data_IF_627356042227
#
_entry.id   IF_627356042227
#
_cell.length_a   1.000
_cell.length_b   1.000
_cell.length_c   1.000
_cell.angle_alpha   90.00
_cell.angle_beta   90.00
_cell.angle_gamma   90.00
#
_symmetry.space_group_name_H-M   'P 1'
#
loop_
_entity.id
_entity.type
_entity.pdbx_description
1 polymer ?
#
# COMPACT_ATOMS: atom_id res chain seq x y z
N UNK A 1 26.40 34.84 16.22
CA UNK A 1 26.47 33.23 16.16
C UNK A 1 25.52 33.34 15.28
N UNK A 2 25.55 32.90 14.35
CA UNK A 2 24.62 32.40 13.35
C UNK A 2 24.22 30.83 13.30
N UNK A 3 23.63 29.97 13.89
CA UNK A 3 22.89 28.42 14.07
C UNK A 3 22.61 28.13 13.12
N UNK A 4 23.50 27.70 11.87
CA UNK A 4 23.14 27.26 10.53
C UNK A 4 22.67 25.58 11.33
N UNK A 5 21.59 25.39 11.35
CA UNK A 5 20.95 23.28 11.07
C UNK A 5 21.23 23.12 9.97
N UNK A 6 22.09 23.12 9.14
CA UNK A 6 22.19 21.81 7.71
C UNK A 6 21.21 20.66 8.21
N UNK A 7 19.95 20.83 8.05
CA UNK A 7 19.40 19.37 7.43
C UNK A 7 19.84 18.86 6.71
N UNK A 8 21.17 18.39 6.44
CA UNK A 8 21.42 17.29 5.23
C UNK A 8 20.36 16.13 5.17
N UNK A 9 19.17 16.13 3.93
CA UNK A 9 18.96 15.17 3.49
C UNK A 9 19.79 14.57 2.57
N UNK A 10 20.09 13.58 3.04
CA UNK A 10 20.93 12.96 1.84
C UNK A 10 20.13 11.90 1.30
N UNK A 11 20.53 13.02 -0.21
CA UNK A 11 20.21 11.74 -1.25
C UNK A 11 20.58 10.89 -1.56
N UNK A 12 20.15 9.82 -1.14
CA UNK A 12 21.06 8.44 -1.60
C UNK A 12 20.44 8.24 -2.97
N UNK A 13 21.12 8.59 -3.88
CA UNK A 13 21.16 8.08 -5.13
C UNK A 13 21.25 6.02 -5.04
N UNK A 14 19.54 6.02 -5.13
CA UNK A 14 19.27 4.79 -5.18
C UNK A 14 19.92 4.18 -6.57
N UNK A 15 20.70 3.17 -7.07
CA UNK A 15 20.51 2.32 -7.95
C UNK A 15 18.94 2.01 -8.69
N UNK A 16 18.58 2.54 -9.80
CA UNK A 16 17.40 2.51 -10.79
C UNK A 16 16.84 1.18 -10.76
N UNK A 17 17.40 -0.24 -10.34
CA UNK A 17 17.42 -1.37 -10.29
C UNK A 17 16.86 -1.76 -8.75
N UNK A 18 17.37 -1.03 -7.57
CA UNK A 18 16.60 -1.47 -6.39
C UNK A 18 15.35 -1.96 -6.48
N UNK A 19 15.09 -2.91 -5.79
CA UNK A 19 13.99 -2.95 -5.29
C UNK A 19 13.09 -2.12 -4.46
N UNK A 20 12.07 -1.58 -4.45
CA UNK A 20 11.24 -0.35 -3.43
C UNK A 20 10.66 -0.80 -2.27
N UNK A 21 11.01 -1.95 -1.79
CA UNK A 21 10.81 -2.83 -0.48
C UNK A 21 10.96 -2.23 0.08
N UNK A 22 9.80 -1.80 1.10
CA UNK A 22 9.20 -1.47 2.04
C UNK A 22 7.77 -2.05 2.52
N UNK A 23 8.30 -3.07 3.50
CA UNK A 23 6.89 -4.26 3.99
C UNK A 23 6.01 -3.23 4.94
N UNK A 24 4.79 -3.20 4.43
CA UNK A 24 3.81 -2.75 5.00
C UNK A 24 3.80 -3.54 6.67
N UNK A 25 3.19 -2.77 7.39
CA UNK A 25 3.10 -3.31 8.89
C UNK A 25 1.63 -4.01 8.72
N UNK A 26 1.38 -5.13 9.27
CA UNK A 26 -0.03 -5.98 9.28
C UNK A 26 -1.19 -5.08 10.10
N UNK A 27 -0.93 -4.42 11.18
CA UNK A 27 -2.04 -3.13 11.22
C UNK A 27 -2.78 -2.40 10.16
N UNK A 28 -1.76 -2.03 9.72
CA UNK A 28 -1.90 -0.90 8.38
C UNK A 28 -2.81 -1.62 7.42
N UNK A 29 -2.82 -2.65 7.43
CA UNK A 29 -3.65 -3.15 6.49
C UNK A 29 -5.08 -3.41 6.86
N UNK A 30 -4.97 -3.97 8.11
CA UNK A 30 -6.12 -4.67 9.09
C UNK A 30 -6.81 -2.95 8.94
N UNK A 31 -6.26 -1.67 9.06
CA UNK A 31 -6.93 -0.38 9.88
C UNK A 31 -7.60 0.24 8.45
N UNK A 32 -7.18 -0.37 6.99
CA UNK A 32 -7.88 -0.10 5.65
C UNK A 32 -9.49 -1.04 6.15
N UNK A 33 -9.21 -2.14 6.19
CA UNK A 33 -10.46 -2.93 6.22
C UNK A 33 -11.69 -2.41 7.40
N UNK A 34 -10.70 -2.06 8.35
CA UNK A 34 -11.62 -2.13 9.56
C UNK A 34 -12.29 -0.80 9.53
N UNK A 35 -11.44 -0.34 9.30
CA UNK A 35 -12.43 1.71 9.58
C UNK A 35 -12.54 2.63 7.88
N UNK A 36 -11.94 1.97 6.53
CA UNK A 36 -12.39 2.19 5.28
C UNK A 36 -13.18 1.73 4.69
N UNK A 37 -12.94 0.42 4.30
CA UNK A 37 -13.72 -0.49 3.14
C UNK A 37 -14.80 -1.05 3.67
N UNK A 38 -14.31 -1.73 5.43
CA UNK A 38 -15.30 -2.99 5.64
C UNK A 38 -15.29 -3.69 5.71
N UNK A 39 -15.35 -4.76 6.75
CA UNK A 39 -15.28 -5.55 6.66
C UNK A 39 -16.23 -6.95 6.42
N UNK A 40 -17.30 -6.71 6.43
CA UNK A 40 -18.45 -7.72 5.77
C UNK A 40 -18.63 -6.93 4.14
N UNK A 41 -18.58 -5.74 3.44
CA UNK A 41 -18.21 -5.79 2.44
C UNK A 41 -17.51 -6.51 1.52
N UNK A 42 -16.17 -7.05 2.35
CA UNK A 42 -15.12 -7.42 1.41
C UNK A 42 -15.01 -9.05 2.00
N UNK A 43 -15.44 -9.93 2.18
CA UNK A 43 -15.64 -11.38 3.15
C UNK A 43 -16.11 -12.27 1.58
N UNK A 44 -17.15 -11.44 0.89
CA UNK A 44 -17.12 -12.69 -0.46
C UNK A 44 -16.13 -12.31 -1.47
N UNK A 45 -15.34 -11.22 -1.68
CA UNK A 45 -15.02 -11.24 -2.28
C UNK A 45 -13.47 -11.02 -3.00
N UNK A 46 -12.76 -11.36 -3.77
CA UNK A 46 -11.62 -11.19 -4.40
C UNK A 46 -10.49 -9.92 -4.44
N UNK A 47 -9.30 -10.20 -3.92
CA UNK A 47 -8.66 -9.10 -4.02
C UNK A 47 -7.03 -9.94 -4.33
N UNK A 48 -6.25 -8.54 -5.56
CA UNK A 48 -4.82 -9.05 -5.89
C UNK A 48 -4.29 -7.86 -5.08
N UNK A 49 -3.10 -8.29 -4.82
CA UNK A 49 -2.11 -7.64 -4.25
C UNK A 49 -0.85 -8.02 -5.49
N UNK A 50 -0.92 -7.27 -6.54
CA UNK A 50 0.89 -7.50 -7.67
C UNK A 50 1.91 -6.69 -6.97
N UNK A 51 1.99 -6.51 -5.78
CA UNK A 51 3.89 -5.87 -5.38
C UNK A 51 4.02 -6.63 -4.17
N UNK A 52 3.35 -7.96 -3.82
CA UNK A 52 3.24 -8.63 -2.96
C UNK A 52 4.66 -8.75 -1.52
N UNK A 53 6.17 -8.57 -2.56
CA UNK A 53 7.16 -9.22 -1.39
C UNK A 53 7.35 -10.03 -0.92
N UNK A 54 7.59 -10.04 0.71
CA UNK A 54 7.64 -11.33 1.08
C UNK A 54 6.07 -11.54 1.93
N UNK A 55 5.26 -11.18 1.38
CA UNK A 55 3.74 -11.35 1.24
C UNK A 55 3.27 -10.89 2.95
N UNK A 56 3.51 -10.02 3.51
CA UNK A 56 2.69 -9.51 4.76
C UNK A 56 1.74 -9.00 4.27
N UNK A 57 1.22 -8.13 3.55
CA UNK A 57 -0.25 -7.72 3.31
C UNK A 57 -0.74 -8.63 2.97
N UNK A 58 -0.74 -9.70 1.94
CA UNK A 58 -1.32 -10.72 1.79
C UNK A 58 -1.56 -11.86 3.04
N UNK A 59 -0.98 -11.95 3.47
CA UNK A 59 -1.55 -12.83 5.35
C UNK A 59 -2.77 -11.76 5.48
N UNK A 60 -2.27 -10.53 5.90
CA UNK A 60 -3.78 -10.04 6.49
C UNK A 60 -4.77 -10.18 5.42
N UNK A 61 -4.92 -9.77 3.98
CA UNK A 61 -5.99 -10.22 2.78
C UNK A 61 -6.48 -11.21 3.10
N UNK A 62 -6.19 -12.60 3.77
CA UNK A 62 -6.19 -13.57 3.58
C UNK A 62 -7.52 -13.75 4.52
N UNK A 63 -6.96 -12.60 6.40
CA UNK A 63 -8.09 -12.69 6.84
C UNK A 63 -9.51 -12.36 6.84
N UNK A 64 -9.65 -11.60 6.06
CA UNK A 64 -10.72 -10.68 5.12
C UNK A 64 -11.56 -11.47 3.91
N UNK A 65 -10.66 -11.78 2.46
CA UNK A 65 -11.14 -11.56 1.83
C UNK A 65 -11.31 -13.42 1.48
N UNK A 66 -12.41 -13.89 0.40
CA UNK A 66 -12.34 -15.13 0.19
C UNK A 66 -11.55 -15.51 -1.01
N UNK A 67 -10.98 -15.10 -1.64
CA UNK A 67 -9.82 -15.42 -2.64
C UNK A 67 -8.77 -13.92 -2.84
N UNK A 68 -7.21 -14.64 -2.58
CA UNK A 68 -6.62 -13.83 -2.15
C UNK A 68 -5.28 -13.70 -3.51
N UNK A 69 -5.71 -13.19 -4.54
CA UNK A 69 -4.43 -13.64 -5.53
C UNK A 69 -3.14 -12.37 -5.34
N UNK A 70 -1.83 -12.76 -5.65
CA UNK A 70 -0.89 -12.05 -5.83
C UNK A 70 0.69 -12.70 -6.35
N UNK A 71 1.39 -11.56 -6.66
CA UNK A 71 2.49 -11.50 -7.21
C UNK A 71 3.11 -10.26 -7.07
N UNK A 72 4.73 -10.44 -7.46
CA UNK A 72 5.64 -9.35 -7.56
C UNK A 72 6.27 -9.36 -8.79
N UNK A 73 7.10 -8.65 -9.11
CA UNK A 73 7.85 -8.46 -10.32
C UNK A 73 9.59 -8.51 -10.08
N UNK A 74 9.90 -8.56 -8.41
CA UNK A 74 10.73 -9.67 -8.43
C UNK A 74 10.90 -10.81 -7.20
N UNK A 75 11.79 -11.57 -7.05
CA UNK A 75 11.84 -13.18 -6.37
C UNK A 75 12.03 -12.81 -4.90
N UNK A 76 10.78 -12.38 -3.92
CA UNK A 76 10.75 -12.49 -2.56
C UNK A 76 10.85 -14.01 -2.54
N UNK A 77 10.76 -14.95 -2.50
CA UNK A 77 10.45 -16.41 -2.62
C UNK A 77 8.90 -16.87 -1.80
N UNK A 78 8.36 -16.43 -2.11
CA UNK A 78 6.87 -15.89 -1.90
C UNK A 78 5.75 -16.38 -2.67
N UNK A 79 5.72 -15.21 -4.04
CA UNK A 79 5.02 -15.63 -4.99
C UNK A 79 4.78 -15.87 -6.07
N UNK A 80 4.08 -15.86 -7.15
CA UNK A 80 4.11 -16.22 -8.40
C UNK A 80 5.55 -14.54 -8.92
N UNK A 81 6.43 -14.88 -9.75
CA UNK A 81 7.09 -14.07 -10.64
C UNK A 81 6.25 -13.25 -11.41
N UNK A 82 5.28 -11.73 -11.05
CA UNK A 82 4.84 -11.17 -12.35
C UNK A 82 4.86 -9.59 -12.43
N UNK A 83 5.53 -9.20 -13.39
CA UNK A 83 5.68 -7.43 -13.51
C UNK A 83 4.17 -7.35 -13.77
N UNK A 84 3.30 -6.28 -12.84
CA UNK A 84 2.21 -5.65 -12.59
C UNK A 84 1.94 -4.92 -13.82
N UNK A 85 2.49 -4.29 -14.45
CA UNK A 85 2.55 -3.46 -15.61
C UNK A 85 2.39 -3.83 -16.71
N UNK A 86 3.16 -5.25 -16.79
CA UNK A 86 3.37 -6.08 -18.39
C UNK A 86 2.45 -7.27 -18.15
N UNK A 87 1.83 -7.81 -17.33
CA UNK A 87 1.20 -9.08 -16.77
C UNK A 87 -0.33 -8.97 -17.60
N UNK A 88 -0.55 -10.30 -18.54
CA UNK A 88 -2.15 -9.67 -19.20
C UNK A 88 -2.93 -9.98 -18.66
N UNK A 89 -3.57 -9.40 -17.26
CA UNK A 89 -4.91 -9.47 -16.10
C UNK A 89 -5.44 -8.84 -17.62
N UNK A 90 -6.72 -9.82 -17.37
CA UNK A 90 -7.94 -9.56 -18.12
C UNK A 90 -9.12 -8.30 -17.09
N UNK A 91 -9.43 -7.77 -18.14
CA UNK A 91 -10.25 -6.43 -17.75
C UNK A 91 -11.66 -7.18 -16.14
N UNK A 92 -11.56 -6.54 -15.02
CA UNK A 92 -12.37 -6.79 -14.42
C UNK A 92 -11.97 -8.24 -13.28
N UNK A 93 -10.51 -8.11 -13.39
CA UNK A 93 -9.87 -9.82 -13.11
C UNK A 93 -10.38 -10.28 -11.85
N UNK A 94 -10.49 -9.50 -10.95
CA UNK A 94 -10.62 -9.28 -9.35
C UNK A 94 -11.32 -8.37 -8.63
N UNK A 95 -11.95 -8.36 -7.39
CA UNK A 95 -13.11 -7.23 -7.11
C UNK A 95 -12.04 -5.92 -6.57
N UNK A 96 -11.01 -6.48 -5.95
CA UNK A 96 -10.04 -5.50 -5.31
C UNK A 96 -8.84 -5.25 -6.13
N UNK A 97 -7.99 -3.94 -6.25
CA UNK A 97 -6.76 -4.24 -5.82
C UNK A 97 -6.34 -3.38 -4.84
N UNK A 98 -5.48 -3.57 -3.78
CA UNK A 98 -5.09 -3.58 -2.79
C UNK A 98 -3.53 -3.86 -2.47
N UNK A 99 -2.51 -2.52 -2.36
CA UNK A 99 -0.99 -2.73 -2.23
C UNK A 99 -0.66 -1.77 -1.84
N UNK A 100 0.47 -1.50 -1.48
CA UNK A 100 1.50 -0.53 -1.14
C UNK A 100 2.35 -1.02 -2.47
N UNK A 101 2.37 0.32 -3.12
CA UNK A 101 3.29 0.17 -4.58
C UNK A 101 4.61 0.56 -4.98
N UNK A 102 5.44 -0.09 -5.53
CA UNK A 102 7.15 0.81 -5.38
C UNK A 102 7.05 2.08 -5.77
N UNK A 103 7.56 3.06 -4.64
CA UNK A 103 6.64 4.46 -4.66
C UNK A 103 6.83 5.00 -6.41
N UNK A 104 8.01 5.14 -7.24
CA UNK A 104 8.16 5.65 -8.45
C UNK A 104 7.66 5.14 -9.07
N UNK A 105 6.51 4.09 -9.35
CA UNK A 105 5.59 3.31 -9.77
C UNK A 105 4.01 3.52 -9.49
N UNK A 106 3.81 4.26 -8.56
CA UNK A 106 2.81 4.41 -7.54
C UNK A 106 1.73 4.67 -8.97
N UNK A 107 2.00 5.86 -9.80
CA UNK A 107 0.67 6.10 -10.80
C UNK A 107 -0.20 5.28 -11.45
N UNK A 108 1.54 4.89 -12.19
CA UNK A 108 1.47 3.28 -13.29
C UNK A 108 0.49 2.27 -12.65
N UNK A 109 0.71 2.30 -11.49
CA UNK A 109 -0.06 1.18 -10.22
C UNK A 109 -1.55 1.24 -10.52
N UNK A 110 -1.69 2.98 -10.07
CA UNK A 110 -3.19 3.43 -9.85
C UNK A 110 -3.62 3.29 -11.19
N UNK A 111 -3.18 3.88 -12.27
CA UNK A 111 -3.62 3.72 -14.04
C UNK A 111 -4.26 2.42 -13.97
N UNK A 112 -2.95 1.27 -13.74
CA UNK A 112 -3.37 0.06 -14.75
C UNK A 112 -4.33 -0.66 -13.26
N UNK A 113 -4.72 -0.46 -12.00
CA UNK A 113 -5.70 -1.19 -11.40
C UNK A 113 -7.02 -0.79 -11.79
N UNK A 114 -7.13 0.19 -12.67
CA UNK A 114 -8.95 0.83 -13.28
C UNK A 114 -8.88 -0.32 -13.97
N UNK A 115 -8.00 -0.92 -14.83
CA UNK A 115 -8.55 -1.93 -15.40
C UNK A 115 -9.29 -3.54 -14.89
N UNK A 116 -8.42 -3.66 -14.06
CA UNK A 116 -7.62 -5.18 -13.11
C UNK A 116 -9.16 -5.14 -12.41
N UNK A 117 -9.46 -4.05 -11.67
CA UNK A 117 -10.28 -4.19 -10.31
C UNK A 117 -11.60 -3.73 -11.04
N UNK A 118 -12.27 -4.78 -10.28
CA UNK A 118 -14.55 -4.61 -10.68
C UNK A 118 -14.88 -3.85 -9.58
N UNK A 119 -14.30 -3.55 -8.36
CA UNK A 119 -15.25 -2.64 -7.41
C UNK A 119 -14.34 -1.31 -7.07
N UNK A 120 -13.16 -2.51 -6.84
CA UNK A 120 -11.90 -1.05 -5.91
C UNK A 120 -10.87 -1.17 -6.31
N UNK A 121 -9.92 0.01 -5.57
CA UNK A 121 -8.61 0.15 -5.74
C UNK A 121 -8.23 1.01 -4.42
N UNK A 122 -7.36 0.53 -3.65
CA UNK A 122 -6.74 1.10 -2.39
C UNK A 122 -4.72 0.77 -2.71
N UNK A 123 -4.43 2.03 -2.47
CA UNK A 123 -3.05 2.06 -2.50
C UNK A 123 -2.62 2.97 -1.59
N UNK A 124 -1.53 2.27 -0.58
CA UNK A 124 -0.88 2.51 0.53
C UNK A 124 0.12 3.73 -0.53
N UNK A 125 0.31 5.25 -0.01
CA UNK A 125 1.38 5.84 -0.62
C UNK A 125 1.67 6.99 0.56
N UNK A 126 2.82 7.53 0.41
CA UNK A 126 3.45 9.00 0.61
C UNK A 126 1.98 10.17 0.81
N UNK A 127 1.95 10.65 2.08
CA UNK A 127 1.30 11.99 1.95
C UNK A 127 1.69 12.56 0.50
N UNK A 128 3.03 13.21 0.65
CA UNK A 128 3.30 13.83 -0.56
C UNK A 128 2.71 12.99 -1.91
N UNK A 129 2.33 11.91 -2.21
CA UNK A 129 2.10 11.62 -3.33
C UNK A 129 1.06 12.34 -3.77
N UNK A 130 0.43 13.22 -2.85
CA UNK A 130 -0.78 14.37 -3.86
C UNK A 130 -0.02 15.12 -4.41
N UNK A 131 1.16 15.69 -4.06
CA UNK A 131 1.66 16.96 -3.98
C UNK A 131 2.69 16.93 -5.42
N UNK A 132 1.75 17.06 -6.94
CA UNK A 132 1.99 16.78 -8.03
C UNK A 132 1.68 17.70 -8.97
N UNK A 133 1.47 18.84 -9.51
CA UNK A 133 1.11 19.41 -10.81
C UNK A 133 0.94 18.06 -11.85
N UNK A 134 2.48 17.15 -12.26
CA UNK A 134 1.85 16.31 -12.83
C UNK A 134 0.85 15.17 -13.24
N UNK A 135 1.09 14.39 -11.56
CA UNK A 135 0.37 13.75 -11.15
C UNK A 135 -1.59 14.49 -11.30
N UNK A 136 -1.77 15.33 -10.39
CA UNK A 136 -3.05 16.19 -10.65
C UNK A 136 -3.48 16.06 -12.49
N UNK A 137 -2.53 16.81 -13.15
CA UNK A 137 -2.82 16.58 -14.41
C UNK A 137 -3.49 15.56 -15.12
N UNK A 138 -2.67 14.08 -14.68
CA UNK A 138 -3.04 12.75 -15.30
C UNK A 138 -3.82 12.24 -14.72
N UNK A 139 -4.17 12.11 -13.58
CA UNK A 139 -4.67 11.11 -12.60
C UNK A 139 -5.55 11.91 -11.84
N UNK A 140 -5.63 12.91 -10.71
CA UNK A 140 -6.34 12.88 -10.26
C UNK A 140 -7.20 14.06 -10.70
N UNK A 141 -7.28 14.98 -11.79
CA UNK A 141 -7.80 15.79 -12.47
C UNK A 141 -9.20 14.92 -12.92
N UNK A 142 -9.18 13.67 -13.45
CA UNK A 142 -9.60 12.54 -14.48
C UNK A 142 -10.44 11.52 -13.25
N UNK A 143 -9.56 10.98 -12.26
CA UNK A 143 -10.08 9.88 -11.44
C UNK A 143 -9.91 10.43 -9.93
N UNK A 144 -10.33 11.26 -9.57
CA UNK A 144 -9.80 11.33 -8.11
C UNK A 144 -10.34 10.20 -7.50
N UNK A 145 -9.25 10.33 -6.15
CA UNK A 145 -9.55 8.98 -5.20
C UNK A 145 -10.65 9.68 -4.15
N UNK A 146 -11.78 8.27 -4.19
CA UNK A 146 -13.66 8.96 -3.40
C UNK A 146 -13.34 8.54 -1.89
N UNK A 147 -11.47 8.53 -1.43
CA UNK A 147 -11.77 8.91 -0.10
C UNK A 147 -9.63 8.77 -0.15
N UNK A 148 -9.37 9.56 0.67
CA UNK A 148 -8.08 9.85 1.29
C UNK A 148 -7.82 9.85 2.75
N UNK A 149 -7.61 8.69 3.13
CA UNK A 149 -7.80 7.99 4.31
C UNK A 149 -6.65 8.03 5.33
N UNK A 150 -6.12 9.11 5.92
CA UNK A 150 -4.99 9.53 6.80
C UNK A 150 -5.06 9.07 7.94
N UNK A 151 -3.62 8.17 8.32
CA UNK A 151 -3.61 7.43 9.30
C UNK A 151 -2.96 8.86 10.43
N UNK A 152 -3.56 8.50 11.82
CA UNK A 152 -3.48 9.71 13.05
C UNK A 152 -1.92 9.47 13.59
N UNK A 153 -1.86 7.77 13.66
CA UNK A 153 -0.83 7.38 14.04
C UNK A 153 0.63 6.88 12.96
N UNK A 154 1.72 6.86 12.91
CA UNK A 154 2.52 6.91 12.39
C UNK A 154 2.67 5.11 11.85
N UNK A 155 2.69 5.25 10.33
CA UNK A 155 3.26 3.63 9.75
C UNK A 155 4.15 3.71 9.61
N UNK A 156 5.20 2.98 10.50
CA UNK A 156 6.74 2.98 10.26
C UNK A 156 7.28 1.74 9.33
N UNK A 157 7.59 2.73 8.23
CA UNK A 157 8.24 1.28 7.23
C UNK A 157 9.92 1.55 7.05
N UNK A 158 10.51 0.63 7.24
CA UNK A 158 11.52 0.74 7.11
C UNK A 158 12.22 -0.56 5.60
N UNK A 159 13.29 -0.03 5.21
CA UNK A 159 12.90 -0.30 3.76
C UNK A 159 13.98 -2.21 4.12
N UNK A 160 13.54 -3.30 3.42
CA UNK A 160 13.95 -4.46 3.26
C UNK A 160 13.45 -5.51 4.52
N UNK A 161 12.69 -4.97 5.88
CA UNK A 161 11.92 -5.83 6.71
C UNK A 161 10.96 -4.95 7.57
N UNK A 162 10.53 -5.98 7.93
CA UNK A 162 9.15 -5.13 8.92
C UNK A 162 9.92 -5.10 10.65
N UNK A 163 9.81 -3.87 10.87
CA UNK A 163 10.37 -3.66 12.06
C UNK A 163 9.04 -3.00 13.06
N UNK A 164 8.59 -3.74 14.46
CA UNK A 164 7.15 -3.43 15.04
C UNK A 164 7.69 -2.07 15.88
N UNK A 165 9.09 -1.88 15.97
CA UNK A 165 9.88 -1.47 16.84
C UNK A 165 9.96 0.29 16.22
N UNK A 166 10.37 0.35 14.46
CA UNK A 166 11.08 1.56 13.92
C UNK A 166 9.89 2.44 13.89
N UNK A 167 10.13 3.91 14.19
CA UNK A 167 9.56 5.02 14.06
C UNK A 167 9.89 5.72 12.58
N UNK A 168 9.35 6.15 12.03
CA UNK A 168 9.32 7.32 10.87
C UNK A 168 8.55 8.58 11.02
N UNK A 169 9.24 9.71 10.20
CA UNK A 169 9.03 10.64 10.07
C UNK A 169 7.96 10.85 8.51
N UNK A 170 8.12 10.19 7.90
CA UNK A 170 7.04 9.54 6.60
C UNK A 170 5.73 9.34 7.19
N UNK A 171 4.91 10.59 6.68
CA UNK A 171 3.21 10.15 6.63
C UNK A 171 2.76 9.16 5.41
N UNK A 172 1.56 8.21 5.94
CA UNK A 172 1.41 7.65 4.99
C UNK A 172 -0.08 7.65 4.78
N UNK A 173 -0.15 7.08 3.90
CA UNK A 173 -1.94 7.27 3.77
C UNK A 173 -2.97 6.08 2.75
N UNK A 174 -4.18 5.54 2.64
CA UNK A 174 -4.68 4.83 1.93
C UNK A 174 -5.62 5.80 0.81
N UNK A 175 -4.98 5.42 -0.17
CA UNK A 175 -5.84 6.41 -1.69
C UNK A 175 -7.10 5.26 -2.00
N UNK A 176 -8.40 5.49 -1.65
CA UNK A 176 -9.04 4.55 -1.90
C UNK A 176 -10.11 4.87 -3.41
N UNK A 177 -10.34 4.32 -4.26
CA UNK A 177 -11.10 4.32 -5.21
C UNK A 177 -12.10 3.36 -5.23
N UNK A 178 -13.19 3.61 -5.34
CA UNK A 178 -14.54 2.94 -5.68
C UNK A 178 -14.91 3.26 -7.01
N UNK A 179 -15.11 2.69 -7.74
CA UNK A 179 -15.18 2.33 -9.14
C UNK A 179 -16.89 1.74 -9.53
N UNK A 180 -17.54 1.74 -8.44
CA UNK A 180 -19.11 1.76 -8.77
C UNK A 180 -19.62 3.47 -8.68
N UNK A 181 -19.00 3.84 -7.89
CA UNK A 181 -19.55 5.33 -7.51
C UNK A 181 -18.84 6.62 -8.04
N UNK A 182 -19.00 7.36 -8.47
CA UNK A 182 -18.79 8.83 -8.27
C UNK A 182 -19.15 9.96 -7.68
N UNK A 183 -18.04 10.12 -6.44
CA UNK A 183 -18.36 10.72 -5.43
C UNK A 183 -17.07 12.03 -5.46
N UNK A 184 -17.08 12.72 -4.69
CA UNK A 184 -16.67 13.52 -4.29
C UNK A 184 -15.47 13.09 -3.34
N UNK A 185 -14.18 13.17 -3.21
CA UNK A 185 -13.13 12.80 -2.13
C UNK A 185 -13.81 13.37 -0.78
N UNK A 186 -13.57 12.46 -0.03
CA UNK A 186 -13.46 12.33 1.20
C UNK A 186 -12.47 11.98 2.44
N UNK A 187 -11.82 13.11 2.97
CA UNK A 187 -10.97 12.94 4.00
C UNK A 187 -11.70 11.83 5.10
N UNK A 188 -10.80 10.64 4.97
CA UNK A 188 -11.26 9.45 6.34
C UNK A 188 -10.23 9.77 7.35
N UNK A 189 -10.22 9.70 8.62
CA UNK A 189 -9.11 9.87 9.56
C UNK A 189 -9.65 8.34 9.95
N UNK A 190 -8.15 7.96 9.86
CA UNK A 190 -7.60 6.51 10.78
C UNK A 190 -7.47 6.56 11.94
N UNK A 191 -8.25 5.98 13.31
CA UNK A 191 -8.08 6.71 14.55
C UNK A 191 -6.80 5.61 14.85
N UNK A 192 -6.49 5.59 16.05
CA UNK A 192 -5.02 4.91 16.71
C UNK A 192 -5.27 4.10 16.61
N UNK A 193 -5.40 2.64 16.32
CA UNK A 193 -5.52 1.63 16.19
C UNK A 193 -4.96 0.47 16.35
N UNK A 194 -3.33 1.12 15.70
CA UNK A 194 -2.01 -0.03 15.63
C UNK A 194 -2.25 -1.07 16.90
N UNK A 195 -2.30 -0.52 17.98
CA UNK A 195 -2.38 -1.31 19.42
C UNK A 195 -3.07 -2.42 19.68
N UNK A 196 -4.55 -2.13 18.88
CA UNK A 196 -5.72 -2.91 18.86
C UNK A 196 -5.09 -4.14 17.68
N UNK A 197 -5.32 -3.45 16.52
CA UNK A 197 -4.79 -4.23 14.93
C UNK A 197 -3.51 -5.02 14.98
N UNK A 198 -2.66 -4.94 15.83
CA UNK A 198 -1.14 -5.69 15.99
C UNK A 198 -1.15 -6.85 16.90
N UNK A 199 -0.86 -8.16 16.10
CA UNK A 199 -1.17 -9.52 15.90
C UNK A 199 0.51 -9.76 17.09
N UNK A 200 0.72 -10.73 17.67
CA UNK A 200 1.38 -11.25 18.12
C UNK A 200 2.95 -12.47 17.05
N UNK A 201 2.18 -12.42 16.58
CA UNK A 201 2.69 -13.56 15.28
C UNK A 201 2.78 -12.01 13.80
N UNK A 202 2.49 -11.42 14.04
CA UNK A 202 2.77 -10.34 12.69
C UNK A 202 4.52 -10.66 12.11
N UNK A 203 5.17 -10.57 13.78
CA UNK A 203 6.48 -10.22 13.37
C UNK A 203 7.43 -11.31 13.63
N UNK A 204 6.74 -12.61 13.67
CA UNK A 204 7.58 -13.69 14.69
C UNK A 204 8.40 -14.37 13.51
N UNK A 205 8.32 -13.87 11.88
CA UNK A 205 9.47 -14.62 11.30
C UNK A 205 10.69 -13.37 10.92
N UNK A 206 10.97 -12.69 11.92
CA UNK A 206 12.07 -12.40 12.04
C UNK A 206 13.04 -12.50 12.69
N UNK A 207 13.36 -13.79 13.65
CA UNK A 207 14.09 -14.54 14.09
C UNK A 207 14.94 -15.83 13.87
N UNK A 208 14.26 -15.97 12.20
CA UNK A 208 15.17 -17.12 12.03
C UNK A 208 16.17 -17.00 10.87
N UNK A 209 16.53 -15.20 10.58
CA UNK A 209 17.48 -15.27 9.74
C UNK A 209 18.86 -14.90 10.14
N UNK A 210 18.70 -14.73 11.64
CA UNK A 210 19.95 -13.86 12.34
C UNK A 210 20.83 -15.05 12.50
N UNK A 211 20.76 -16.48 12.23
CA UNK A 211 21.81 -17.85 12.89
C UNK A 211 22.25 -18.18 11.26
#
# INVERSE_FOLDING_TARGET
MQNTTHAVMSQRVEANDSPDDFPTPPWATRALIEHVIGKKEVSSLSVLEPACGAGHMVKVLKEYFNEVRFADAHNYQFGPIRDYLDYPYETNAVDWVITNPPFRLAEEFVLRSFDVARIGVAMLVRTVFLESVGRYNRLFSKNPPSQFAQFVERVPMVRGRLDGKASTATGYAWLVWNLSESADPKLVWIPPCRRRLEKRDDYSNMQKSLF
#
